data_IF_018042586315
#
_entry.id   IF_018042586315
#
_cell.length_a   1.000
_cell.length_b   1.000
_cell.length_c   1.000
_cell.angle_alpha   90.00
_cell.angle_beta   90.00
_cell.angle_gamma   90.00
#
_symmetry.space_group_name_H-M   'P 1'
#
loop_
_entity.id
_entity.type
_entity.pdbx_description
1 polymer ?
#
# COMPACT_ATOMS: atom_id res chain seq x y z
N UNK A 1 -3.57 23.01 2.19
CA UNK A 1 -4.80 22.46 2.45
C UNK A 1 -5.60 23.47 1.99
N UNK A 2 -6.20 23.24 0.43
CA UNK A 2 -7.28 24.15 -0.26
C UNK A 2 -7.74 23.01 -1.32
N UNK A 3 -9.20 22.60 -1.88
CA UNK A 3 -9.65 22.48 -2.35
C UNK A 3 -9.69 20.89 -3.22
N UNK A 4 -10.86 20.41 -2.45
CA UNK A 4 -11.04 18.99 -3.09
C UNK A 4 -12.57 19.29 -3.55
N UNK A 5 -13.26 20.28 -4.11
CA UNK A 5 -14.40 20.56 -4.39
C UNK A 5 -15.01 19.63 -5.38
N UNK A 6 -15.70 18.12 -5.07
CA UNK A 6 -15.43 16.98 -5.68
C UNK A 6 -17.62 17.54 -6.26
N UNK A 7 -17.42 18.32 -8.17
CA UNK A 7 -18.65 17.81 -8.23
C UNK A 7 -19.20 17.01 -8.46
N UNK A 8 -20.25 16.41 -7.31
CA UNK A 8 -21.40 15.60 -7.60
C UNK A 8 -22.21 15.64 -8.64
N UNK A 9 -22.36 15.72 -10.17
CA UNK A 9 -23.20 15.67 -10.63
C UNK A 9 -24.41 14.79 -10.33
N UNK A 10 -25.19 15.05 -10.00
CA UNK A 10 -26.41 13.51 -9.70
C UNK A 10 -27.17 13.73 -10.87
N UNK A 11 -26.94 12.16 -11.67
CA UNK A 11 -27.49 11.49 -12.52
C UNK A 11 -29.08 11.29 -11.70
N UNK A 12 -30.15 11.93 -12.32
CA UNK A 12 -31.59 11.17 -11.89
C UNK A 12 -31.84 9.84 -12.25
N UNK A 13 -31.45 9.00 -11.41
CA UNK A 13 -32.59 8.06 -11.04
C UNK A 13 -33.51 8.03 -10.64
N UNK A 14 -34.69 7.62 -10.93
CA UNK A 14 -36.33 7.82 -10.47
C UNK A 14 -35.84 6.58 -9.17
N UNK A 15 -36.00 7.13 -8.10
CA UNK A 15 -36.00 5.77 -6.80
C UNK A 15 -37.39 6.27 -5.94
N UNK A 16 -37.81 5.17 -6.41
CA UNK A 16 -39.35 4.61 -5.95
C UNK A 16 -38.72 4.63 -4.20
N UNK A 17 -39.21 6.01 -3.69
CA UNK A 17 -39.40 6.02 -2.32
C UNK A 17 -40.39 4.80 -1.93
N UNK A 18 -40.10 3.93 -0.81
CA UNK A 18 -40.84 2.73 0.13
C UNK A 18 -40.63 3.34 1.29
N UNK A 19 -41.62 3.52 1.86
CA UNK A 19 -41.49 4.33 3.14
C UNK A 19 -42.57 4.78 3.55
N UNK A 20 -43.08 5.72 3.54
CA UNK A 20 -44.82 6.38 3.40
C UNK A 20 -45.01 6.43 2.19
N UNK A 21 -46.26 6.25 1.73
CA UNK A 21 -46.82 6.20 0.21
C UNK A 21 -46.43 7.59 0.38
N UNK A 22 -46.07 8.26 -0.43
CA UNK A 22 -45.67 9.40 -0.93
C UNK A 22 -47.24 9.49 -2.17
N UNK A 23 -47.89 10.31 -2.32
CA UNK A 23 -48.65 10.07 -3.61
C UNK A 23 -48.15 10.58 -4.58
N UNK A 24 -46.52 9.97 -4.97
CA UNK A 24 -45.72 11.00 -5.58
C UNK A 24 -46.07 10.70 -7.25
N UNK A 25 -47.42 10.38 -7.77
CA UNK A 25 -47.59 10.71 -9.01
C UNK A 25 -48.34 12.33 -9.80
N UNK A 26 -48.84 12.70 -8.65
CA UNK A 26 -50.23 13.82 -9.06
C UNK A 26 -49.44 14.63 -9.34
N UNK A 27 -48.20 15.42 -9.02
CA UNK A 27 -47.33 16.57 -8.93
C UNK A 27 -45.95 16.55 -9.36
N UNK A 28 -45.45 15.27 -8.98
CA UNK A 28 -44.00 15.45 -9.42
C UNK A 28 -43.70 15.34 -11.28
N UNK A 29 -44.93 15.15 -11.79
CA UNK A 29 -44.55 15.89 -13.55
C UNK A 29 -44.20 17.38 -13.70
N UNK A 30 -44.97 18.02 -12.66
CA UNK A 30 -45.89 19.45 -13.24
C UNK A 30 -44.46 19.95 -11.95
N UNK A 31 -43.82 19.76 -11.31
CA UNK A 31 -42.84 19.88 -10.34
C UNK A 31 -41.56 19.66 -11.56
N UNK A 32 -41.41 18.87 -11.54
CA UNK A 32 -40.16 18.81 -12.94
C UNK A 32 -40.24 19.84 -13.98
N UNK A 33 -41.47 20.33 -14.70
CA UNK A 33 -42.12 20.81 -15.39
C UNK A 33 -41.32 22.37 -14.98
N UNK A 34 -41.95 22.70 -13.94
CA UNK A 34 -41.42 24.49 -13.06
C UNK A 34 -40.21 24.49 -12.61
N UNK A 35 -39.41 23.20 -12.23
CA UNK A 35 -37.79 23.45 -12.13
C UNK A 35 -37.05 23.42 -13.11
N UNK A 36 -37.59 23.13 -14.77
CA UNK A 36 -36.67 23.62 -15.83
C UNK A 36 -36.78 24.77 -16.23
N UNK A 37 -37.69 26.02 -15.08
CA UNK A 37 -37.78 27.39 -15.62
C UNK A 37 -36.90 28.04 -14.30
N UNK A 38 -36.49 27.21 -13.71
CA UNK A 38 -35.90 27.61 -12.69
C UNK A 38 -34.76 28.70 -12.53
N UNK A 39 -34.19 28.36 -13.60
CA UNK A 39 -32.21 29.31 -14.29
C UNK A 39 -33.17 30.27 -15.08
N UNK A 40 -34.07 29.85 -16.04
CA UNK A 40 -34.13 30.61 -16.98
C UNK A 40 -35.15 31.95 -16.94
N UNK A 41 -35.85 31.63 -16.03
CA UNK A 41 -37.35 32.61 -16.02
C UNK A 41 -37.59 31.96 -14.21
N UNK A 42 -36.96 32.66 -13.39
CA UNK A 42 -37.10 32.69 -11.45
C UNK A 42 -38.70 32.86 -11.37
N UNK A 43 -39.38 33.60 -11.73
CA UNK A 43 -40.76 34.00 -11.66
C UNK A 43 -41.71 33.34 -12.53
N UNK A 44 -41.88 32.67 -13.35
CA UNK A 44 -42.89 31.98 -13.93
C UNK A 44 -42.69 30.05 -13.06
N UNK A 45 -41.25 30.17 -12.60
CA UNK A 45 -41.18 28.76 -11.93
C UNK A 45 -41.67 29.15 -10.71
N UNK A 46 -41.82 30.27 -9.55
CA UNK A 46 -42.74 30.49 -8.62
C UNK A 46 -43.58 30.65 -8.95
N UNK A 47 -43.84 31.23 -10.29
CA UNK A 47 -45.68 31.45 -10.23
C UNK A 47 -46.46 30.18 -10.37
N UNK A 48 -45.27 29.17 -11.01
CA UNK A 48 -45.87 27.41 -11.34
C UNK A 48 -46.15 26.69 -10.02
N UNK A 49 -45.07 27.10 -9.22
CA UNK A 49 -45.05 26.31 -7.87
C UNK A 49 -46.04 26.92 -7.19
N UNK A 50 -46.15 28.35 -6.83
CA UNK A 50 -47.13 28.68 -6.11
C UNK A 50 -48.58 27.93 -6.26
N UNK A 51 -49.28 28.44 -7.67
CA UNK A 51 -50.54 27.55 -8.53
C UNK A 51 -50.42 26.16 -8.53
N UNK A 52 -49.70 25.23 -7.90
CA UNK A 52 -49.64 23.94 -7.32
C UNK A 52 -49.94 23.66 -5.89
N UNK A 53 -49.38 24.45 -5.02
CA UNK A 53 -49.89 25.06 -3.48
C UNK A 53 -51.00 25.78 -3.49
N UNK A 54 -52.14 25.62 -3.84
CA UNK A 54 -53.25 26.21 -4.25
C UNK A 54 -54.27 24.71 -3.72
N UNK A 55 -55.69 25.63 -2.64
CA UNK A 55 -56.74 24.58 -2.74
C UNK A 55 -56.26 23.70 -1.35
N UNK A 56 -56.24 22.41 -1.92
CA UNK A 56 -55.76 21.35 -0.81
C UNK A 56 -54.63 21.00 -0.87
N UNK A 57 -53.82 21.36 -1.35
CA UNK A 57 -52.71 21.41 -1.49
C UNK A 57 -51.75 22.38 -0.78
N UNK A 58 -52.27 23.64 -0.10
CA UNK A 58 -51.65 24.75 0.32
C UNK A 58 -51.25 23.97 1.59
N UNK A 59 -51.36 23.13 2.73
CA UNK A 59 -51.00 22.52 3.63
C UNK A 59 -50.31 21.36 3.24
N UNK A 60 -49.58 20.70 2.09
CA UNK A 60 -49.12 19.52 1.51
C UNK A 60 -47.75 19.35 1.83
N UNK A 61 -46.95 18.97 3.00
CA UNK A 61 -45.27 19.01 3.36
C UNK A 61 -44.86 18.14 2.39
N UNK A 62 -45.23 17.01 1.75
CA UNK A 62 -44.65 16.06 0.78
C UNK A 62 -44.48 17.58 -0.38
N UNK A 63 -45.07 17.73 -0.86
CA UNK A 63 -45.16 19.03 -2.09
C UNK A 63 -43.98 19.91 -1.99
N UNK A 64 -44.20 20.69 -0.68
CA UNK A 64 -43.36 21.20 -0.18
C UNK A 64 -41.88 20.77 -0.46
N UNK A 65 -41.59 19.78 0.03
CA UNK A 65 -40.40 18.92 0.24
C UNK A 65 -39.61 18.58 -1.35
N UNK A 66 -40.45 18.26 -2.44
CA UNK A 66 -40.32 18.47 -3.98
C UNK A 66 -39.97 19.18 -4.25
N UNK A 67 -40.53 20.72 -4.47
CA UNK A 67 -40.27 21.97 -4.36
C UNK A 67 -39.28 22.30 -3.79
N UNK A 68 -38.73 21.98 -2.79
CA UNK A 68 -37.94 22.29 -2.20
C UNK A 68 -36.09 21.48 -2.71
N UNK A 69 -36.97 20.45 -3.05
CA UNK A 69 -35.76 19.37 -3.81
C UNK A 69 -35.02 20.01 -5.59
N UNK A 70 -36.56 20.35 -6.26
CA UNK A 70 -36.35 20.62 -7.37
C UNK A 70 -35.36 22.42 -7.13
N UNK A 71 -35.56 23.51 -6.05
CA UNK A 71 -34.58 24.20 -5.75
C UNK A 71 -33.20 23.83 -5.24
N UNK A 72 -32.72 22.94 -5.01
CA UNK A 72 -31.33 22.17 -4.09
C UNK A 72 -31.18 21.82 -5.76
N UNK A 73 -31.38 21.21 -6.24
CA UNK A 73 -31.07 20.32 -7.47
C UNK A 73 -30.21 21.61 -8.48
N UNK A 74 -31.26 22.58 -8.29
CA UNK A 74 -30.59 23.91 -9.39
C UNK A 74 -29.96 24.79 -8.76
N UNK A 75 -29.03 24.44 -7.08
CA UNK A 75 -28.20 25.10 -6.81
C UNK A 75 -28.98 26.55 -5.65
N UNK A 76 -30.44 25.88 -5.80
CA UNK A 76 -31.15 27.81 -5.15
C UNK A 76 -30.82 27.24 -3.66
N UNK A 77 -30.08 26.59 -2.91
CA UNK A 77 -30.03 26.70 -1.83
C UNK A 77 -30.76 27.33 -0.88
N UNK A 78 -31.46 28.67 -0.57
CA UNK A 78 -31.76 29.80 0.46
C UNK A 78 -33.39 28.85 -0.23
N UNK A 79 -33.98 29.28 -1.16
CA UNK A 79 -34.82 29.01 -1.71
C UNK A 79 -35.69 27.32 -1.29
N UNK A 80 -34.67 26.52 -1.33
CA UNK A 80 -34.45 24.89 -0.74
C UNK A 80 -35.30 25.02 0.37
N UNK A 81 -34.14 25.59 1.35
CA UNK A 81 -34.27 26.15 2.68
C UNK A 81 -35.61 26.49 3.18
N UNK A 82 -36.09 27.88 2.49
CA UNK A 82 -37.89 28.52 2.87
C UNK A 82 -38.61 26.84 2.82
N UNK A 83 -38.41 26.01 1.72
CA UNK A 83 -39.43 25.15 1.75
C UNK A 83 -39.13 24.00 2.41
N UNK A 84 -38.17 23.65 2.84
CA UNK A 84 -37.51 22.56 3.94
C UNK A 84 -38.34 23.26 5.14
N UNK A 85 -38.36 24.57 5.49
CA UNK A 85 -38.85 24.82 6.88
C UNK A 85 -40.12 25.18 6.87
N UNK A 86 -40.76 25.24 5.75
CA UNK A 86 -42.56 25.55 5.44
C UNK A 86 -42.65 24.04 5.79
N UNK A 87 -42.29 22.91 5.05
CA UNK A 87 -42.65 21.56 5.53
C UNK A 87 -42.41 21.07 6.76
N UNK A 88 -41.99 21.57 7.67
CA UNK A 88 -41.58 21.09 9.25
C UNK A 88 -42.83 22.16 9.89
N UNK A 89 -42.76 23.11 9.67
CA UNK A 89 -43.99 24.18 10.54
C UNK A 89 -45.27 23.25 9.71
N UNK A 90 -45.88 23.04 8.50
CA UNK A 90 -46.82 22.26 8.29
C UNK A 90 -47.33 21.21 9.39
N UNK A 91 -45.98 20.10 9.39
CA UNK A 91 -45.49 18.69 9.22
C UNK A 91 -44.56 18.73 10.41
N UNK A 92 -44.56 18.65 11.34
CA UNK A 92 -43.22 18.55 12.32
C UNK A 92 -42.78 16.78 11.98
N UNK A 93 -43.54 16.34 11.84
CA UNK A 93 -43.02 14.85 11.28
C UNK A 93 -42.49 14.48 10.28
N UNK A 94 -42.89 15.33 9.53
CA UNK A 94 -42.42 14.53 8.14
C UNK A 94 -40.85 14.61 7.82
N UNK A 95 -40.23 13.05 7.85
CA UNK A 95 -39.15 12.59 7.46
C UNK A 95 -38.68 13.52 6.82
N UNK A 96 -39.04 13.49 5.37
CA UNK A 96 -38.50 13.59 4.72
C UNK A 96 -38.58 15.20 3.73
N UNK A 97 -38.97 16.07 5.19
CA UNK A 97 -38.47 17.63 5.32
C UNK A 97 -37.02 17.47 6.14
N UNK A 98 -36.89 17.03 6.93
CA UNK A 98 -35.69 16.98 7.66
C UNK A 98 -34.32 16.20 7.08
N UNK A 99 -34.75 15.14 6.21
CA UNK A 99 -33.70 14.77 4.77
C UNK A 99 -33.17 15.66 3.90
N UNK A 100 -34.28 16.42 3.41
CA UNK A 100 -33.97 17.68 2.88
C UNK A 100 -33.27 19.15 3.72
N UNK A 101 -33.46 18.95 4.94
CA UNK A 101 -32.92 19.89 5.48
C UNK A 101 -31.49 19.27 5.44
N UNK A 102 -31.20 18.32 5.84
CA UNK A 102 -29.87 17.34 6.00
C UNK A 102 -28.88 17.77 4.62
N UNK A 103 -29.68 17.46 3.34
CA UNK A 103 -28.92 17.77 2.04
C UNK A 103 -28.38 19.28 1.85
N UNK A 104 -28.99 20.15 2.22
CA UNK A 104 -29.18 21.39 1.96
C UNK A 104 -28.26 21.71 3.17
N UNK A 105 -28.01 21.28 4.68
CA UNK A 105 -26.90 21.60 5.35
C UNK A 105 -25.33 21.59 5.02
N UNK A 106 -25.23 20.06 4.34
CA UNK A 106 -24.48 19.63 3.17
C UNK A 106 -23.52 20.34 2.39
N UNK A 107 -25.15 20.81 1.61
CA UNK A 107 -24.40 21.64 0.47
C UNK A 107 -23.69 22.98 1.15
N UNK A 108 -24.21 23.46 2.19
CA UNK A 108 -23.99 24.34 2.60
C UNK A 108 -22.14 24.21 4.30
N UNK A 109 -22.09 22.87 3.81
CA UNK A 109 -20.55 22.01 4.44
C UNK A 109 -20.97 22.71 5.82
N UNK A 110 -22.79 22.54 6.38
CA UNK A 110 -22.57 22.24 7.77
C UNK A 110 -23.09 20.81 7.95
N UNK A 111 -21.61 19.52 8.27
CA UNK A 111 -21.79 18.35 8.20
C UNK A 111 -22.62 18.43 10.04
N UNK A 112 -22.41 19.08 10.88
CA UNK A 112 -23.10 18.87 12.03
C UNK A 112 -24.45 18.86 12.12
N UNK A 113 -25.47 19.60 11.24
CA UNK A 113 -26.21 20.03 11.43
C UNK A 113 -27.12 19.31 9.92
N UNK A 114 -26.50 18.93 8.84
CA UNK A 114 -26.94 17.50 7.98
C UNK A 114 -27.24 16.45 8.93
N UNK A 115 -26.16 15.78 10.03
CA UNK A 115 -26.36 14.83 10.88
C UNK A 115 -27.12 14.39 11.77
N UNK A 116 -27.33 15.84 12.22
CA UNK A 116 -28.56 16.08 13.16
C UNK A 116 -30.03 15.65 12.27
N UNK A 117 -30.37 16.89 10.86
CA UNK A 117 -31.32 16.13 10.43
C UNK A 117 -31.59 14.76 9.87
N UNK A 118 -30.00 14.28 9.56
CA UNK A 118 -30.59 12.44 9.25
C UNK A 118 -30.90 12.26 10.35
N UNK A 119 -30.70 11.87 11.12
CA UNK A 119 -30.88 11.43 12.40
C UNK A 119 -32.52 11.66 12.50
N UNK A 120 -32.89 12.95 12.83
CA UNK A 120 -34.36 13.28 12.64
C UNK A 120 -35.04 12.27 12.02
N UNK A 121 -34.56 12.43 10.54
CA UNK A 121 -35.54 11.96 9.91
C UNK A 121 -35.57 10.33 10.03
N UNK A 122 -34.22 9.97 10.51
CA UNK A 122 -34.36 8.07 10.95
C UNK A 122 -35.31 7.88 12.64
N UNK A 123 -35.55 8.94 13.29
CA UNK A 123 -36.43 8.75 14.27
C UNK A 123 -37.91 9.13 13.67
N UNK A 124 -38.24 10.20 13.03
CA UNK A 124 -39.39 9.68 12.60
C UNK A 124 -39.88 8.63 11.73
N UNK A 125 -38.71 8.38 11.20
CA UNK A 125 -39.02 7.42 9.62
C UNK A 125 -38.44 6.38 10.24
N UNK A 126 -38.61 5.28 10.84
CA UNK A 126 -37.29 4.11 10.42
C UNK A 126 -37.50 3.54 9.27
N UNK A 127 -38.18 3.45 8.38
CA UNK A 127 -38.89 2.91 6.69
C UNK A 127 -37.26 4.12 5.56
N UNK A 128 -37.00 5.37 6.27
CA UNK A 128 -36.40 6.08 5.14
C UNK A 128 -34.67 5.70 4.89
N UNK A 129 -34.91 4.68 4.35
CA UNK A 129 -33.85 4.56 3.81
C UNK A 129 -32.66 5.04 2.99
N UNK A 130 -33.48 6.50 2.75
CA UNK A 130 -31.93 7.39 2.08
C UNK A 130 -31.59 8.49 3.41
N UNK A 131 -32.38 8.76 4.33
CA UNK A 131 -31.90 9.14 5.46
C UNK A 131 -30.69 8.26 6.15
N UNK A 132 -30.94 6.77 6.51
CA UNK A 132 -29.75 5.78 6.43
C UNK A 132 -28.53 6.02 5.86
N UNK A 133 -28.66 6.05 4.21
CA UNK A 133 -27.92 5.95 3.81
C UNK A 133 -27.14 7.43 3.33
N UNK A 134 -27.54 8.56 3.61
CA UNK A 134 -26.54 9.67 3.41
C UNK A 134 -26.32 10.08 4.97
N UNK A 135 -26.72 9.70 6.07
CA UNK A 135 -26.07 9.32 7.26
C UNK A 135 -25.00 8.79 7.39
N UNK A 136 -25.03 7.42 7.03
CA UNK A 136 -23.54 6.81 7.07
C UNK A 136 -22.59 7.39 5.97
N UNK A 137 -23.06 8.19 5.08
CA UNK A 137 -22.21 8.80 3.96
C UNK A 137 -21.30 9.49 4.92
N UNK A 138 -21.77 10.82 5.46
CA UNK A 138 -21.26 11.70 6.79
C UNK A 138 -20.42 11.05 7.88
N UNK A 139 -20.59 10.03 7.98
CA UNK A 139 -20.04 9.56 9.42
C UNK A 139 -18.75 8.41 8.66
N UNK A 140 -19.00 7.97 7.20
CA UNK A 140 -17.70 7.07 6.76
C UNK A 140 -16.37 7.68 7.00
N UNK A 141 -15.79 9.06 7.11
CA UNK A 141 -14.07 9.38 7.48
C UNK A 141 -14.66 9.98 8.81
N UNK A 142 -15.42 10.08 9.91
CA UNK A 142 -15.48 10.65 10.82
C UNK A 142 -15.36 9.95 12.38
N UNK A 143 -16.78 8.48 12.00
CA UNK A 143 -16.60 7.47 12.56
C UNK A 143 -16.95 6.26 11.66
N UNK A 144 -16.19 5.68 10.90
CA UNK A 144 -16.97 4.40 10.15
C UNK A 144 -17.34 3.37 10.68
N UNK A 145 -17.36 3.39 12.26
CA UNK A 145 -17.93 2.21 12.71
C UNK A 145 -19.35 2.60 12.59
N UNK A 146 -19.68 3.71 12.81
CA UNK A 146 -21.38 4.23 12.83
C UNK A 146 -21.98 3.88 11.67
N UNK A 147 -21.08 4.45 10.50
CA UNK A 147 -21.36 4.47 9.29
C UNK A 147 -21.26 3.03 8.98
N UNK A 148 -20.91 1.99 9.28
CA UNK A 148 -20.98 0.72 8.98
C UNK A 148 -22.71 0.22 9.51
N UNK A 149 -22.79 0.31 10.96
CA UNK A 149 -23.73 0.02 11.47
C UNK A 149 -25.29 0.24 10.79
N UNK A 150 -25.00 1.65 10.46
CA UNK A 150 -26.22 2.51 9.75
C UNK A 150 -25.92 1.80 8.50
N UNK A 151 -24.95 1.23 7.37
CA UNK A 151 -25.13 0.67 6.19
C UNK A 151 -25.70 -0.94 6.48
N UNK A 152 -25.34 -1.53 7.37
CA UNK A 152 -25.66 -2.67 7.85
C UNK A 152 -27.55 -2.64 8.37
N UNK A 153 -27.92 -1.90 8.78
CA UNK A 153 -29.40 -1.50 8.92
C UNK A 153 -30.04 -1.17 8.21
N UNK A 154 -29.67 -0.40 6.85
CA UNK A 154 -30.14 -0.37 5.54
C UNK A 154 -30.10 -1.63 4.95
N UNK A 155 -28.83 -2.27 4.79
CA UNK A 155 -28.91 -3.47 3.80
C UNK A 155 -30.25 -4.88 4.58
N UNK A 156 -30.35 -4.75 5.90
CA UNK A 156 -31.49 -5.72 6.20
C UNK A 156 -32.68 -5.12 5.71
N UNK A 157 -33.05 -4.19 5.35
CA UNK A 157 -34.15 -3.06 5.04
C UNK A 157 -34.42 -3.34 3.42
N UNK A 158 -33.49 -3.13 3.17
CA UNK A 158 -33.61 -3.16 1.37
C UNK A 158 -31.91 -3.75 0.36
N UNK A 159 -32.32 -4.77 1.08
CA UNK A 159 -31.44 -5.93 0.58
C UNK A 159 -30.81 -5.68 -1.09
N UNK A 160 -31.96 -5.77 -1.67
CA UNK A 160 -31.76 -5.14 -3.00
C UNK A 160 -31.36 -4.10 -3.79
N UNK A 161 -30.60 -2.82 -2.78
CA UNK A 161 -30.57 -1.88 -2.55
C UNK A 161 -28.81 -1.49 -3.04
N UNK A 162 -28.30 -1.75 -4.05
CA UNK A 162 -26.45 -2.13 -4.77
C UNK A 162 -25.87 -1.29 -4.43
N UNK A 163 -26.26 -0.07 -3.90
CA UNK A 163 -25.19 1.27 -3.61
C UNK A 163 -24.85 1.23 -2.25
N UNK A 164 -25.80 0.09 -1.43
CA UNK A 164 -25.31 -0.68 0.01
C UNK A 164 -24.00 -1.10 -0.29
N UNK A 165 -23.69 -1.52 -1.50
CA UNK A 165 -22.84 -2.94 -1.30
C UNK A 165 -21.53 -1.53 -1.49
N UNK A 166 -21.78 -1.21 -2.43
CA UNK A 166 -20.37 -0.14 -2.75
C UNK A 166 -20.18 0.72 -1.59
N UNK A 167 -20.75 1.50 -1.15
CA UNK A 167 -20.67 1.96 0.49
C UNK A 167 -19.86 1.56 1.66
N UNK A 168 -20.36 0.18 1.99
CA UNK A 168 -20.19 -0.63 2.71
C UNK A 168 -18.34 -1.33 2.11
N UNK A 169 -18.18 -1.67 1.02
CA UNK A 169 -17.20 -1.24 0.55
C UNK A 169 -16.19 -0.01 0.71
N UNK A 170 -16.94 1.28 0.62
CA UNK A 170 -15.58 1.98 0.88
C UNK A 170 -15.28 2.52 2.90
N UNK A 171 -16.64 1.49 3.45
CA UNK A 171 -16.42 1.90 4.64
C UNK A 171 -15.15 1.14 5.35
N UNK A 172 -15.37 -0.39 4.56
CA UNK A 172 -14.57 -1.12 4.97
C UNK A 172 -12.84 -1.04 4.44
N UNK A 173 -12.98 -0.14 3.43
CA UNK A 173 -11.80 0.18 3.23
C UNK A 173 -10.79 1.24 4.01
N UNK A 174 -12.07 2.16 4.03
CA UNK A 174 -11.53 3.34 5.50
C UNK A 174 -10.52 2.81 7.11
N UNK A 175 -11.54 1.76 7.08
CA UNK A 175 -11.37 0.66 8.31
C UNK A 175 -10.21 -0.17 7.69
N UNK A 176 -9.05 -0.32 7.28
CA UNK A 176 -8.44 -1.45 6.69
C UNK A 176 -8.20 -2.31 6.76
N UNK A 177 -9.85 -2.78 6.31
CA UNK A 177 -10.75 -3.97 6.13
C UNK A 177 -10.68 -4.61 4.73
N UNK A 178 -9.44 -4.66 4.15
CA UNK A 178 -9.55 -5.13 2.59
C UNK A 178 -10.58 -6.30 2.04
N UNK A 179 -9.86 -7.53 2.90
CA UNK A 179 -10.89 -8.20 2.10
C UNK A 179 -12.32 -8.36 2.44
N UNK A 180 -12.85 -7.96 3.36
CA UNK A 180 -14.47 -7.52 3.37
C UNK A 180 -14.75 -6.40 2.75
N UNK A 181 -13.93 -5.49 2.22
CA UNK A 181 -14.28 -4.45 1.30
C UNK A 181 -13.91 -5.30 -0.16
N UNK A 182 -12.83 -5.76 -0.50
CA UNK A 182 -13.55 -6.40 -1.72
C UNK A 182 -14.77 -7.59 -1.90
N UNK A 183 -15.19 -8.42 -0.79
CA UNK A 183 -16.43 -8.74 -1.05
C UNK A 183 -17.63 -7.66 -1.18
N UNK A 184 -17.79 -6.87 -0.65
CA UNK A 184 -18.88 -5.96 -0.64
C UNK A 184 -18.68 -5.41 -2.18
N UNK A 185 -17.58 -5.30 -2.75
CA UNK A 185 -17.27 -4.29 -4.04
C UNK A 185 -17.67 -5.41 -5.23
N UNK A 186 -17.00 -7.02 -5.03
CA UNK A 186 -17.79 -7.42 -5.66
C UNK A 186 -19.37 -7.89 -5.76
N UNK A 187 -19.88 -8.30 -4.80
CA UNK A 187 -21.18 -7.87 -4.85
C UNK A 187 -21.97 -6.08 -5.44
N UNK A 188 -21.51 -5.57 -5.36
CA UNK A 188 -21.79 -4.36 -6.23
C UNK A 188 -21.39 -4.55 -7.71
N UNK A 189 -20.18 -5.24 -8.10
CA UNK A 189 -20.35 -5.65 -9.39
C UNK A 189 -20.98 -6.39 -10.37
N UNK A 190 -21.45 -7.54 -9.41
CA UNK A 190 -22.53 -8.54 -10.07
C UNK A 190 -23.86 -8.15 -10.67
N UNK A 191 -23.85 -6.92 -10.11
CA UNK A 191 -25.42 -6.31 -10.70
C UNK A 191 -25.76 -4.41 -11.00
N UNK A 192 -24.34 -4.41 -10.26
CA UNK A 192 -24.07 -2.59 -10.94
C UNK A 192 -23.78 -2.74 -12.29
N UNK A 193 -23.94 -1.36 -12.28
CA UNK A 193 -22.92 -0.72 -14.37
C UNK A 193 -21.84 -0.13 -13.39
N UNK A 194 -20.86 -0.77 -13.48
CA UNK A 194 -19.30 -0.40 -13.02
C UNK A 194 -19.12 0.84 -14.07
N UNK A 195 -18.44 2.35 -13.45
CA UNK A 195 -18.19 3.23 -13.85
C UNK A 195 -16.59 2.82 -13.94
N UNK A 196 -15.54 3.58 -14.90
CA UNK A 196 -14.06 4.01 -15.01
C UNK A 196 -13.35 3.95 -13.67
N UNK A 197 -14.42 5.23 -13.08
CA UNK A 197 -14.32 5.44 -11.07
C UNK A 197 -14.48 3.86 -10.54
N UNK A 198 -15.49 3.23 -10.59
CA UNK A 198 -15.69 2.10 -10.12
C UNK A 198 -14.46 0.89 -10.24
N UNK A 199 -14.35 0.69 -11.17
CA UNK A 199 -13.04 -0.30 -11.67
C UNK A 199 -11.41 0.16 -11.31
N UNK A 200 -11.16 1.93 -10.80
CA UNK A 200 -9.88 2.01 -10.44
C UNK A 200 -10.05 1.92 -8.91
N UNK A 201 -11.06 2.19 -8.25
CA UNK A 201 -11.13 2.18 -7.01
C UNK A 201 -10.66 0.66 -6.16
N UNK A 202 -11.49 -0.12 -7.30
CA UNK A 202 -11.48 -1.56 -7.19
C UNK A 202 -10.52 -2.38 -7.64
N UNK A 203 -9.79 -2.00 -8.30
CA UNK A 203 -8.17 -2.00 -8.58
C UNK A 203 -7.15 -2.11 -7.62
N UNK A 204 -7.48 -0.70 -7.22
CA UNK A 204 -6.77 -0.15 -5.77
C UNK A 204 -6.56 -1.09 -4.33
N UNK A 205 -8.40 -1.59 -4.15
CA UNK A 205 -8.45 -2.68 -3.47
C UNK A 205 -8.16 -3.96 -3.65
N UNK A 206 -7.88 -4.29 -4.90
CA UNK A 206 -7.51 -5.58 -5.34
C UNK A 206 -5.45 -5.52 -5.13
N UNK A 207 -5.21 -4.51 -5.49
CA UNK A 207 -3.84 -4.10 -5.18
C UNK A 207 -3.30 -4.33 -3.63
N UNK A 208 -4.39 -3.51 -2.75
CA UNK A 208 -3.90 -3.44 -1.71
C UNK A 208 -3.85 -4.77 -0.81
N UNK A 209 -4.72 -5.68 -1.25
CA UNK A 209 -5.40 -6.79 -0.66
C UNK A 209 -4.13 -7.63 -1.18
N UNK A 210 -3.27 -7.22 -2.57
CA UNK A 210 -2.36 -8.30 -3.20
C UNK A 210 -3.17 -9.34 -4.39
N UNK A 211 -4.20 -9.07 -4.63
CA UNK A 211 -5.01 -9.68 -5.59
C UNK A 211 -4.61 -9.28 -7.24
N UNK A 212 -3.03 -8.81 -7.75
CA UNK A 212 -2.56 -8.27 -8.53
C UNK A 212 -3.11 -8.55 -9.96
N UNK A 213 -3.16 -10.18 -9.96
CA UNK A 213 -4.09 -10.85 -11.33
C UNK A 213 -5.11 -10.50 -11.39
N UNK A 214 -6.17 -10.05 -10.87
CA UNK A 214 -7.22 -9.32 -10.67
C UNK A 214 -7.43 -8.09 -10.97
N UNK A 215 -6.44 -7.19 -9.84
CA UNK A 215 -6.61 -5.85 -9.95
C UNK A 215 -5.72 -5.65 -11.50
N UNK A 216 -5.00 -6.34 -12.25
CA UNK A 216 -4.78 -5.72 -13.23
C UNK A 216 -5.55 -6.30 -14.61
N UNK A 217 -6.78 -7.22 -14.71
CA UNK A 217 -7.88 -7.41 -14.89
C UNK A 217 -8.86 -6.11 -15.02
N UNK A 218 -8.82 -5.59 -13.92
CA UNK A 218 -9.60 -4.35 -13.28
C UNK A 218 -9.29 -3.34 -14.05
N UNK A 219 -8.34 -2.40 -14.06
CA UNK A 219 -7.44 -1.82 -14.66
C UNK A 219 -7.21 -2.09 -16.02
N UNK A 220 -7.46 -3.22 -16.95
CA UNK A 220 -7.45 -2.85 -18.45
C UNK A 220 -9.31 -2.70 -18.84
N UNK A 221 -10.08 -3.26 -17.80
CA UNK A 221 -11.91 -2.52 -18.09
C UNK A 221 -11.91 -1.11 -17.64
N UNK A 222 -11.22 -0.82 -16.62
CA UNK A 222 -11.55 0.96 -16.56
C UNK A 222 -10.56 1.34 -17.64
N UNK A 223 -8.87 1.34 -18.08
CA UNK A 223 -8.11 1.56 -19.57
C UNK A 223 -9.62 1.75 -20.41
N UNK A 224 -10.21 0.35 -21.30
CA UNK A 224 -10.86 0.53 -22.17
C UNK A 224 -12.44 1.59 -21.72
N UNK A 225 -12.47 2.04 -20.94
CA UNK A 225 -13.36 2.91 -20.75
C UNK A 225 -12.46 5.00 -20.42
N UNK A 226 -11.43 4.53 -19.96
CA UNK A 226 -11.04 6.01 -19.59
C UNK A 226 -9.20 5.18 -20.24
N UNK A 227 -8.69 5.48 -21.19
CA UNK A 227 -7.30 5.34 -21.45
C UNK A 227 -6.30 5.95 -21.40
N UNK A 228 -6.54 7.52 -20.59
CA UNK A 228 -5.75 8.39 -20.10
C UNK A 228 -5.59 8.29 -18.63
N UNK A 229 -6.15 7.75 -17.88
CA UNK A 229 -6.75 7.62 -16.63
C UNK A 229 -5.20 7.16 -15.95
N UNK A 230 -4.57 8.18 -15.59
CA UNK A 230 -2.81 7.73 -14.78
C UNK A 230 -3.24 6.77 -13.72
N UNK A 231 -4.11 7.02 -12.35
CA UNK A 231 -4.31 6.17 -11.51
C UNK A 231 -4.00 4.19 -11.79
N UNK A 232 -4.88 4.29 -12.94
CA UNK A 232 -4.99 2.94 -14.18
C UNK A 232 -3.78 2.39 -14.01
N UNK A 233 -2.92 3.61 -14.92
CA UNK A 233 -1.70 3.03 -15.46
C UNK A 233 -0.68 2.87 -14.66
N UNK A 234 -0.66 3.64 -13.82
CA UNK A 234 0.47 3.59 -12.48
C UNK A 234 0.15 2.07 -12.02
N UNK A 235 -0.63 1.29 -12.10
CA UNK A 235 -1.61 0.36 -10.99
C UNK A 235 -0.80 -0.91 -12.06
N UNK A 236 -1.09 -0.70 -13.26
CA UNK A 236 -0.91 -1.55 -14.44
C UNK A 236 0.82 -1.64 -14.52
N UNK A 237 1.62 -0.69 -14.18
CA UNK A 237 3.14 -1.38 -13.53
C UNK A 237 3.28 -1.58 -12.84
N UNK A 238 2.88 -1.07 -11.85
CA UNK A 238 2.87 -2.22 -10.18
C UNK A 238 2.35 -3.11 -10.39
N UNK A 239 1.50 -3.78 -10.70
CA UNK A 239 0.68 -5.06 -10.75
C UNK A 239 1.81 -5.83 -11.82
N UNK A 240 2.42 -5.48 -13.05
CA UNK A 240 3.22 -6.07 -13.85
C UNK A 240 4.42 -6.47 -12.98
N UNK A 241 4.99 -5.68 -12.22
CA UNK A 241 6.16 -5.80 -11.30
C UNK A 241 6.21 -6.82 -10.49
N UNK A 242 4.82 -6.94 -9.50
CA UNK A 242 4.05 -7.61 -8.38
C UNK A 242 4.15 -8.78 -9.50
N UNK A 243 3.24 -9.31 -10.24
CA UNK A 243 3.64 -10.85 -11.50
C UNK A 243 4.69 -10.90 -11.73
N UNK A 244 5.60 -10.47 -11.77
CA UNK A 244 6.98 -10.73 -12.59
C UNK A 244 6.93 -10.99 -14.11
N UNK A 245 6.08 -10.09 -14.69
CA UNK A 245 5.99 -9.84 -15.72
C UNK A 245 6.72 -8.57 -16.46
N UNK A 246 8.20 -8.85 -16.22
CA UNK A 246 9.16 -7.25 -15.99
C UNK A 246 8.67 -6.61 -17.41
N UNK A 247 8.70 -7.45 -18.78
CA UNK A 247 9.03 -7.19 -19.69
C UNK A 247 7.30 -6.12 -20.39
N UNK A 248 6.38 -6.67 -19.80
CA UNK A 248 5.04 -5.80 -19.86
C UNK A 248 4.91 -5.05 -19.22
N UNK A 249 5.27 -4.82 -17.51
CA UNK A 249 5.93 -4.15 -16.84
C UNK A 249 6.18 -2.85 -17.70
N UNK A 250 7.46 -2.88 -17.96
CA UNK A 250 8.14 -1.78 -18.90
C UNK A 250 7.60 -1.22 -19.86
N UNK A 251 6.94 -1.83 -20.81
CA UNK A 251 5.46 -0.85 -22.03
C UNK A 251 5.14 -0.49 -20.81
N UNK A 252 4.36 -0.69 -19.65
CA UNK A 252 3.51 -0.01 -19.09
C UNK A 252 4.19 1.48 -18.30
N UNK A 253 5.32 0.53 -17.89
CA UNK A 253 5.85 1.69 -16.72
C UNK A 253 6.29 3.13 -18.74
N UNK A 254 7.08 2.77 -19.64
CA UNK A 254 6.94 3.94 -20.66
C UNK A 254 5.47 4.50 -20.90
N UNK A 255 4.29 3.41 -21.41
CA UNK A 255 3.35 5.03 -21.15
C UNK A 255 2.54 5.60 -19.63
N UNK A 256 3.27 4.92 -18.77
CA UNK A 256 2.85 5.92 -17.87
C UNK A 256 3.70 7.42 -17.53
N UNK A 257 4.67 7.06 -17.81
CA UNK A 257 5.85 8.38 -17.68
C UNK A 257 5.82 8.93 -19.34
N UNK A 258 5.40 8.90 -20.67
CA UNK A 258 4.95 9.46 -20.98
C UNK A 258 4.92 10.95 -21.21
N UNK A 259 4.57 11.69 -20.46
CA UNK A 259 3.88 12.79 -20.25
C UNK A 259 4.98 13.41 -19.04
N UNK A 260 6.24 14.11 -19.03
CA UNK A 260 7.43 13.78 -18.03
C UNK A 260 7.19 14.92 -17.04
N UNK A 261 6.44 16.05 -17.47
CA UNK A 261 5.81 16.79 -16.64
C UNK A 261 4.71 17.01 -15.91
N UNK A 262 4.29 14.99 -16.02
CA UNK A 262 2.92 15.19 -14.85
C UNK A 262 2.84 15.69 -13.27
N UNK A 263 2.15 16.02 -12.65
CA UNK A 263 2.36 16.37 -11.31
C UNK A 263 1.75 15.60 -10.26
N UNK A 264 1.20 14.54 -10.92
CA UNK A 264 0.87 13.26 -10.19
C UNK A 264 2.09 12.49 -9.90
N UNK A 265 3.33 12.41 -10.25
CA UNK A 265 4.49 11.87 -10.21
C UNK A 265 4.70 11.64 -8.39
N UNK A 266 4.55 10.37 -8.01
CA UNK A 266 5.44 10.29 -6.57
C UNK A 266 7.12 9.30 -6.85
N UNK A 267 7.60 9.56 -5.76
CA UNK A 267 8.75 8.98 -5.45
C UNK A 267 8.33 7.23 -6.42
N UNK A 268 7.38 6.75 -5.57
CA UNK A 268 6.95 5.00 -5.48
C UNK A 268 7.12 4.83 -6.83
N UNK A 269 6.53 5.60 -7.65
CA UNK A 269 6.43 5.52 -9.37
C UNK A 269 8.10 5.27 -9.68
N UNK A 270 8.82 6.08 -9.42
CA UNK A 270 10.17 5.92 -9.97
C UNK A 270 11.05 4.59 -9.37
N UNK A 271 10.60 4.29 -7.87
CA UNK A 271 10.95 3.09 -7.41
C UNK A 271 10.40 2.07 -8.27
N UNK A 272 8.80 1.55 -8.58
CA UNK A 272 9.00 0.23 -9.12
C UNK A 272 9.39 0.96 -10.64
N UNK A 273 9.37 1.62 -11.24
CA UNK A 273 10.15 1.72 -12.79
C UNK A 273 11.31 0.89 -12.79
N UNK A 274 12.51 1.51 -11.55
CA UNK A 274 13.69 1.07 -11.10
C UNK A 274 13.90 -0.11 -10.78
N UNK A 275 12.70 -0.75 -9.89
CA UNK A 275 12.36 -1.85 -10.02
C UNK A 275 12.16 -3.41 -11.01
N UNK A 276 11.60 -2.52 -12.12
CA UNK A 276 11.11 -2.91 -13.64
C UNK A 276 12.80 -3.26 -14.21
N UNK A 277 13.37 -2.18 -14.32
CA UNK A 277 14.70 -1.90 -15.32
C UNK A 277 16.03 -2.80 -14.39
N UNK A 278 15.76 -3.15 -13.24
CA UNK A 278 16.67 -3.79 -12.57
C UNK A 278 16.83 -5.65 -13.06
N UNK A 279 14.93 -5.59 -12.66
CA UNK A 279 14.77 -7.01 -12.82
C UNK A 279 15.06 -7.50 -14.91
N UNK A 280 15.25 -6.24 -15.51
CA UNK A 280 15.44 -6.34 -16.67
C UNK A 280 16.89 -6.50 -16.96
N UNK A 281 17.34 -6.53 -15.84
CA UNK A 281 19.59 -6.14 -16.03
C UNK A 281 19.79 -4.85 -16.30
N UNK A 282 18.75 -3.64 -16.40
CA UNK A 282 19.19 -2.23 -16.81
C UNK A 282 19.67 -1.46 -15.94
N UNK A 283 20.63 -1.90 -15.31
CA UNK A 283 21.30 -1.48 -14.02
C UNK A 283 21.64 -0.08 -13.96
N UNK A 284 21.86 0.70 -14.75
CA UNK A 284 22.51 2.16 -15.24
C UNK A 284 21.23 2.85 -14.91
N UNK A 285 19.99 2.35 -15.67
CA UNK A 285 18.96 3.26 -15.93
C UNK A 285 18.17 3.06 -14.71
N UNK A 286 17.90 2.01 -13.71
CA UNK A 286 17.44 2.01 -12.84
C UNK A 286 18.01 2.66 -11.64
N UNK A 287 19.39 2.64 -11.75
CA UNK A 287 20.06 3.82 -10.59
C UNK A 287 19.67 5.02 -10.72
N UNK A 288 19.03 5.31 -12.26
CA UNK A 288 18.51 6.94 -12.53
C UNK A 288 17.27 7.19 -12.01
N UNK A 289 16.68 5.82 -12.14
CA UNK A 289 15.20 6.07 -11.22
C UNK A 289 15.27 6.19 -10.04
N UNK A 290 16.01 5.24 -9.27
CA UNK A 290 16.16 5.29 -7.89
C UNK A 290 16.54 6.68 -7.35
N UNK A 291 17.67 7.49 -8.00
CA UNK A 291 18.52 8.94 -7.35
C UNK A 291 16.66 9.55 -7.52
N UNK A 292 16.21 9.61 -8.88
CA UNK A 292 15.16 10.55 -9.14
C UNK A 292 13.85 10.59 -7.49
N UNK A 293 13.45 9.18 -7.20
CA UNK A 293 12.51 8.74 -6.10
C UNK A 293 13.28 9.51 -5.27
N UNK A 294 14.69 9.47 -4.62
CA UNK A 294 15.61 10.12 -3.81
C UNK A 294 15.60 11.69 -4.01
N UNK A 295 15.32 11.98 -5.26
CA UNK A 295 15.11 13.76 -5.11
C UNK A 295 13.67 14.34 -4.81
N UNK A 296 13.07 13.56 -5.33
CA UNK A 296 11.31 13.74 -4.47
C UNK A 296 10.86 13.72 -3.48
N UNK A 297 11.49 12.87 -2.72
CA UNK A 297 11.58 12.91 -1.16
C UNK A 297 13.00 12.02 -0.39
N UNK A 298 13.63 12.86 -0.13
CA UNK A 298 14.71 12.34 0.64
C UNK A 298 14.74 11.49 2.20
N UNK A 299 13.30 11.55 2.44
CA UNK A 299 13.07 10.60 3.91
C UNK A 299 13.18 8.93 3.95
N UNK A 300 12.94 8.77 2.55
CA UNK A 300 13.36 7.41 2.10
C UNK A 300 14.38 6.72 1.63
N UNK A 301 15.38 6.74 3.11
CA UNK A 301 16.35 6.14 2.98
C UNK A 301 16.49 4.51 2.69
N UNK A 302 15.92 3.78 2.56
CA UNK A 302 15.69 2.77 1.97
C UNK A 302 16.23 2.30 1.02
N UNK A 303 15.81 3.62 -0.26
CA UNK A 303 15.92 3.67 -1.66
C UNK A 303 18.10 3.61 -1.64
N UNK A 304 18.65 4.32 -0.95
CA UNK A 304 19.87 3.63 -1.06
C UNK A 304 20.53 2.26 -0.98
N UNK A 305 19.44 1.36 -0.03
CA UNK A 305 19.60 0.20 0.08
C UNK A 305 19.53 -0.97 -1.54
N UNK A 306 18.35 -0.12 -2.34
CA UNK A 306 17.93 -0.53 -3.54
C UNK A 306 19.35 -0.25 -4.46
N UNK A 307 19.65 0.69 -4.50
CA UNK A 307 21.00 1.40 -5.59
C UNK A 307 22.12 0.51 -5.11
N UNK A 308 22.13 0.17 -3.80
CA UNK A 308 23.86 -1.05 -3.55
C UNK A 308 23.17 -1.89 -3.64
N UNK A 309 22.07 -3.04 -4.01
CA UNK A 309 21.65 -4.07 -4.18
C UNK A 309 21.68 -4.16 -6.32
N UNK A 310 21.51 -2.92 -6.82
CA UNK A 310 21.54 -2.71 -8.10
C UNK A 310 23.54 -3.14 -8.34
N UNK A 311 23.93 -1.84 -7.51
CA UNK A 311 25.25 -2.01 -7.84
C UNK A 311 26.01 -3.60 -7.49
N UNK A 312 25.61 -4.29 -6.20
CA UNK A 312 26.37 -5.81 -5.90
C UNK A 312 25.79 -7.00 -7.01
N UNK A 313 24.78 -6.45 -7.83
CA UNK A 313 24.47 -7.01 -8.65
C UNK A 313 25.06 -7.35 -10.01
N UNK A 314 25.55 -5.82 -10.13
CA UNK A 314 26.47 -5.27 -11.51
C UNK A 314 27.75 -5.58 -11.04
N UNK A 315 28.45 -6.40 -9.61
CA UNK A 315 29.54 -6.55 -9.17
C UNK A 315 30.54 -5.28 -9.16
N UNK A 316 29.48 -4.00 -9.33
CA UNK A 316 30.54 -2.80 -8.57
C UNK A 316 30.47 -2.35 -7.26
N UNK A 317 31.27 -3.14 -6.40
CA UNK A 317 31.23 -3.00 -5.20
C UNK A 317 31.75 -2.06 -4.51
N UNK A 318 32.66 -1.23 -4.69
CA UNK A 318 32.85 0.32 -4.50
C UNK A 318 31.59 0.86 -4.38
N UNK A 319 30.49 1.00 -5.63
CA UNK A 319 29.63 1.89 -5.91
C UNK A 319 28.39 1.39 -4.56
N UNK A 320 28.10 0.06 -4.88
CA UNK A 320 27.74 -0.49 -3.55
C UNK A 320 27.40 -0.26 -2.10
N UNK A 321 29.08 -0.39 -1.57
CA UNK A 321 29.45 0.04 -0.53
C UNK A 321 29.16 1.08 -0.33
N UNK A 322 29.29 2.19 -1.32
CA UNK A 322 29.26 4.12 -1.15
C UNK A 322 27.66 4.21 -1.09
N UNK A 323 26.59 3.25 -1.56
CA UNK A 323 25.29 3.50 -1.67
C UNK A 323 24.64 2.97 -0.15
N UNK A 324 25.32 1.94 0.33
CA UNK A 324 24.86 1.33 1.27
C UNK A 324 25.35 2.34 2.55
N UNK A 325 26.68 2.94 2.61
CA UNK A 325 26.97 3.54 3.42
C UNK A 325 26.33 4.94 3.79
N UNK A 326 25.90 5.49 2.21
CA UNK A 326 24.75 6.81 2.32
C UNK A 326 23.47 6.25 2.92
N UNK A 327 22.77 4.95 3.03
CA UNK A 327 21.75 4.46 4.10
C UNK A 327 22.04 4.38 5.35
N UNK A 328 23.32 4.23 5.70
CA UNK A 328 23.59 4.43 7.16
C UNK A 328 24.02 5.38 7.61
N UNK A 329 24.81 6.32 6.94
CA UNK A 329 25.11 8.05 7.48
C UNK A 329 23.45 8.87 7.57
N UNK A 330 22.38 8.28 6.39
CA UNK A 330 21.14 9.27 6.70
C UNK A 330 20.08 8.46 7.76
N UNK A 331 20.35 7.40 8.37
CA UNK A 331 19.83 6.69 9.02
C UNK A 331 19.11 7.56 10.39
N UNK A 332 17.98 8.02 11.02
CA UNK A 332 17.71 8.68 12.23
C UNK A 332 18.10 7.49 13.16
N UNK A 333 18.18 6.13 13.26
CA UNK A 333 18.30 5.24 14.20
C UNK A 333 19.67 4.45 14.33
N UNK A 334 20.19 3.82 15.29
CA UNK A 334 21.33 2.90 15.09
C UNK A 334 21.36 2.14 13.97
N UNK A 335 22.25 1.77 13.17
CA UNK A 335 22.21 0.43 12.45
C UNK A 335 21.79 -0.91 13.20
N UNK A 336 21.05 -1.59 12.41
CA UNK A 336 20.76 -3.36 12.96
C UNK A 336 21.39 -3.99 12.85
N UNK A 337 21.40 -5.46 13.49
CA UNK A 337 22.32 -6.60 13.16
C UNK A 337 22.73 -6.76 11.58
N UNK A 338 21.22 -6.82 10.70
CA UNK A 338 21.32 -7.23 9.62
C UNK A 338 22.00 -5.79 8.76
N UNK A 339 21.87 -4.92 9.00
CA UNK A 339 22.64 -3.64 8.11
C UNK A 339 23.76 -3.92 8.22
N UNK A 340 24.43 -4.13 9.47
CA UNK A 340 26.08 -4.26 9.84
C UNK A 340 26.28 -5.41 8.99
N UNK A 341 25.73 -7.05 9.06
CA UNK A 341 25.83 -7.51 8.60
C UNK A 341 26.08 -7.66 6.91
N UNK A 342 24.96 -7.23 6.47
CA UNK A 342 24.93 -6.42 4.64
C UNK A 342 26.02 -5.94 4.20
N UNK A 343 27.00 -4.89 5.02
CA UNK A 343 27.91 -3.80 4.99
C UNK A 343 28.83 -4.70 5.03
N UNK A 344 29.44 -5.16 5.99
CA UNK A 344 30.38 -6.23 6.36
C UNK A 344 30.33 -7.50 5.12
N UNK A 345 29.41 -7.89 4.48
CA UNK A 345 28.99 -8.71 3.28
C UNK A 345 30.07 -8.18 2.21
N UNK A 346 29.36 -7.06 1.86
CA UNK A 346 29.80 -6.42 0.49
C UNK A 346 31.17 -6.13 0.60
N UNK A 347 31.65 -5.13 1.94
CA UNK A 347 33.13 -5.60 1.97
C UNK A 347 34.09 -6.68 1.54
N UNK A 348 33.52 -7.49 2.37
CA UNK A 348 34.29 -8.98 1.88
C UNK A 348 34.03 -9.56 0.34
N UNK A 349 32.91 -9.28 0.03
CA UNK A 349 33.00 -9.58 -1.81
C UNK A 349 33.77 -8.64 -2.31
N UNK A 350 33.73 -7.65 -2.48
CA UNK A 350 34.58 -6.71 -2.96
C UNK A 350 36.35 -7.28 -2.61
N UNK A 351 36.61 -7.38 -1.62
CA UNK A 351 38.03 -8.00 -1.36
C UNK A 351 38.19 -9.03 -1.75
N UNK A 352 37.26 -10.31 -2.27
CA UNK A 352 37.27 -10.94 -3.03
C UNK A 352 37.02 -11.26 -4.28
N UNK A 353 36.59 -10.17 -4.80
CA UNK A 353 36.61 -9.93 -6.43
C UNK A 353 38.26 -9.46 -7.19
N UNK A 354 38.65 -9.90 -8.03
CA UNK A 354 39.90 -9.48 -8.88
C UNK A 354 39.59 -8.04 -9.22
N UNK A 355 38.95 -7.86 -9.68
CA UNK A 355 38.46 -6.51 -10.05
C UNK A 355 39.44 -5.32 -9.08
N UNK A 356 39.20 -5.84 -7.91
CA UNK A 356 39.39 -4.97 -7.14
C UNK A 356 40.67 -4.91 -5.83
N UNK A 357 41.84 -6.33 -6.49
CA UNK A 357 43.05 -6.70 -5.40
C UNK A 357 43.83 -5.48 -5.22
N UNK A 358 43.73 -4.34 -5.75
CA UNK A 358 44.84 -3.57 -5.34
C UNK A 358 44.47 -2.89 -3.75
N UNK A 359 43.14 -3.03 -3.52
CA UNK A 359 41.98 -2.39 -2.45
C UNK A 359 41.84 -3.68 -1.75
N UNK A 360 41.96 -4.86 -1.33
CA UNK A 360 41.89 -5.90 -0.84
C UNK A 360 41.80 -5.58 0.57
N UNK A 361 42.99 -5.20 1.19
CA UNK A 361 43.79 -5.14 2.53
C UNK A 361 42.45 -4.15 2.97
N UNK A 362 42.02 -2.71 2.65
CA UNK A 362 41.46 -1.87 2.70
C UNK A 362 40.02 -2.33 3.25
N UNK A 363 39.45 -3.44 2.05
CA UNK A 363 38.29 -3.93 2.37
C UNK A 363 37.97 -5.02 3.24
N UNK A 364 38.84 -5.95 3.16
CA UNK A 364 39.30 -6.61 4.43
C UNK A 364 39.33 -6.34 6.24
N UNK A 365 40.05 -5.21 6.11
CA UNK A 365 40.36 -4.42 7.10
C UNK A 365 38.88 -3.40 7.78
N UNK A 366 38.09 -3.31 6.77
CA UNK A 366 36.83 -2.68 7.39
C UNK A 366 35.69 -3.75 7.12
N UNK A 367 35.65 -4.80 7.02
CA UNK A 367 34.75 -6.24 6.52
C UNK A 367 34.94 -6.47 8.38
N UNK A 368 36.36 -6.82 8.36
CA UNK A 368 36.71 -7.07 10.16
C UNK A 368 36.21 -6.28 11.29
N UNK A 369 36.20 -4.88 11.07
CA UNK A 369 35.76 -4.06 12.21
C UNK A 369 33.77 -4.34 12.46
N UNK A 370 33.24 -3.90 10.85
CA UNK A 370 32.10 -4.42 10.83
C UNK A 370 31.43 -5.53 11.53
N UNK A 371 32.04 -7.00 11.07
CA UNK A 371 31.87 -8.19 11.90
C UNK A 371 32.19 -8.28 13.48
N UNK A 372 33.06 -7.42 13.85
CA UNK A 372 33.45 -7.40 15.16
C UNK A 372 32.59 -6.43 15.81
N UNK A 373 31.52 -5.32 15.24
CA UNK A 373 30.43 -5.13 15.77
C UNK A 373 29.52 -6.10 16.42
N UNK A 374 29.31 -7.10 14.91
CA UNK A 374 28.25 -8.12 15.02
C UNK A 374 28.23 -8.68 15.72
N UNK A 375 29.68 -9.42 16.24
CA UNK A 375 29.96 -10.35 16.94
C UNK A 375 29.89 -9.74 18.45
N UNK A 376 29.98 -8.59 18.78
CA UNK A 376 30.14 -8.06 20.07
C UNK A 376 28.40 -7.59 20.44
N UNK A 377 27.43 -7.02 19.58
CA UNK A 377 26.09 -6.86 19.87
C UNK A 377 25.10 -8.17 19.76
N UNK A 378 26.13 -8.97 19.09
CA UNK A 378 25.25 -10.69 19.42
C UNK A 378 25.81 -11.78 19.63
N UNK A 379 26.21 -11.78 20.88
CA UNK A 379 27.47 -12.70 21.33
C UNK A 379 27.29 -14.44 21.28
N UNK A 380 25.59 -14.86 21.17
CA UNK A 380 25.39 -15.82 21.32
C UNK A 380 25.20 -16.45 19.90
N UNK A 381 25.90 -15.45 18.44
CA UNK A 381 25.40 -15.52 17.15
C UNK A 381 26.68 -15.91 16.55
N UNK A 382 27.21 -17.15 15.97
CA UNK A 382 28.18 -17.73 15.45
C UNK A 382 28.51 -16.95 14.29
N UNK A 383 27.83 -15.96 13.71
CA UNK A 383 27.58 -15.43 12.43
C UNK A 383 29.05 -14.06 12.43
N UNK A 384 28.77 -13.18 13.21
CA UNK A 384 30.08 -11.93 13.69
C UNK A 384 31.55 -12.90 13.55
N UNK A 385 31.57 -13.63 14.33
CA UNK A 385 33.09 -14.60 14.79
C UNK A 385 33.43 -15.02 13.22
N UNK A 386 32.48 -16.13 12.82
CA UNK A 386 32.53 -17.06 11.54
C UNK A 386 32.78 -15.89 10.28
N UNK A 387 32.38 -14.84 10.08
CA UNK A 387 32.76 -14.07 8.97
C UNK A 387 33.85 -13.27 9.32
N UNK A 388 34.67 -12.82 10.69
CA UNK A 388 35.93 -12.56 10.99
C UNK A 388 36.70 -13.70 10.30
N UNK A 389 36.69 -14.84 10.75
CA UNK A 389 37.29 -15.72 10.81
C UNK A 389 37.33 -16.06 9.24
N UNK A 390 36.38 -16.09 7.92
CA UNK A 390 36.79 -15.81 6.88
C UNK A 390 37.38 -14.50 6.32
N UNK A 391 37.57 -13.38 7.11
CA UNK A 391 38.11 -11.89 6.48
C UNK A 391 39.49 -12.16 6.77
N UNK A 392 40.00 -12.91 8.23
CA UNK A 392 41.26 -13.15 8.80
C UNK A 392 41.93 -14.30 7.72
N UNK A 393 41.41 -15.17 7.25
CA UNK A 393 42.15 -16.59 6.17
C UNK A 393 42.13 -15.75 5.14
N UNK A 394 41.87 -14.97 4.59
CA UNK A 394 42.18 -14.21 3.54
C UNK A 394 42.99 -13.44 3.80
N UNK A 395 43.64 -12.69 4.69
CA UNK A 395 44.82 -11.97 5.04
C UNK A 395 45.88 -13.20 5.87
N UNK A 396 45.57 -14.38 5.74
CA UNK A 396 46.73 -15.11 5.97
C UNK A 396 46.42 -16.60 5.35
N UNK A 397 47.11 -16.53 3.76
CA UNK A 397 46.29 -17.73 3.11
C UNK A 397 46.89 -18.78 3.12
N UNK A 398 48.07 -18.68 3.75
CA UNK A 398 48.89 -19.72 4.39
C UNK A 398 48.47 -20.66 5.45
N UNK A 399 47.90 -20.08 6.25
CA UNK A 399 47.57 -20.02 8.00
C UNK A 399 48.99 -19.85 8.62
N UNK A 400 49.93 -19.57 8.22
CA UNK A 400 51.25 -19.54 8.82
C UNK A 400 51.00 -18.47 9.86
N UNK A 401 50.55 -17.22 10.38
CA UNK A 401 49.95 -16.70 11.78
C UNK A 401 48.95 -16.88 12.14
N UNK A 402 47.92 -17.90 11.68
CA UNK A 402 46.79 -17.90 12.67
C UNK A 402 46.11 -17.42 12.68
N UNK A 403 45.55 -16.11 11.89
CA UNK A 403 44.77 -15.08 11.97
C UNK A 403 43.38 -15.46 12.23
N UNK A 404 43.08 -16.18 12.01
CA UNK A 404 41.77 -16.52 11.75
C UNK A 404 41.06 -17.75 12.65
N UNK A 405 42.13 -18.15 13.20
CA UNK A 405 42.09 -19.35 14.37
C UNK A 405 41.06 -18.69 15.43
N UNK A 406 41.27 -17.99 16.10
CA UNK A 406 40.67 -17.50 17.70
C UNK A 406 39.35 -17.20 16.92
N UNK A 407 38.54 -16.69 15.78
CA UNK A 407 37.15 -16.59 15.33
C UNK A 407 36.15 -17.57 14.90
N UNK A 408 36.93 -18.72 14.18
CA UNK A 408 36.83 -19.80 14.10
C UNK A 408 36.50 -20.62 15.25
N UNK A 409 37.29 -20.72 16.09
CA UNK A 409 37.25 -21.25 17.53
C UNK A 409 36.16 -20.66 17.98
N UNK A 410 35.72 -19.28 18.45
CA UNK A 410 34.79 -18.60 18.96
C UNK A 410 32.95 -19.35 18.23
N UNK A 411 33.25 -18.54 16.79
CA UNK A 411 32.19 -19.48 16.30
C UNK A 411 31.86 -21.20 16.53
N UNK A 412 33.16 -22.23 16.29
CA UNK A 412 32.64 -23.17 17.03
C UNK A 412 32.06 -23.95 18.19
N UNK A 413 32.90 -23.14 19.04
CA UNK A 413 31.67 -23.32 20.20
C UNK A 413 30.95 -22.89 20.31
N UNK A 414 30.24 -21.47 19.60
CA UNK A 414 28.67 -21.47 19.66
C UNK A 414 28.16 -22.50 19.08
N UNK A 415 28.50 -23.23 18.27
CA UNK A 415 28.00 -23.53 17.22
C UNK A 415 27.47 -25.26 17.27
N UNK A 416 28.36 -25.75 18.36
CA UNK A 416 28.70 -27.08 18.79
C UNK A 416 27.68 -27.21 20.06
N UNK A 417 27.25 -26.20 20.90
CA UNK A 417 25.75 -25.64 21.62
C UNK A 417 24.59 -25.88 21.13
N UNK A 418 24.43 -25.55 20.02
CA UNK A 418 22.95 -25.52 18.83
C UNK A 418 22.62 -27.04 18.05
N UNK A 419 21.59 -28.04 18.61
CA UNK A 419 21.47 -28.84 17.84
C UNK A 419 21.09 -29.00 16.25
N UNK A 420 20.88 -28.23 16.12
CA UNK A 420 20.51 -27.46 14.61
C UNK A 420 21.87 -27.08 13.99
N UNK A 421 22.81 -26.97 14.25
CA UNK A 421 23.92 -26.57 13.80
C UNK A 421 24.18 -26.40 12.35
N UNK A 422 24.14 -25.67 11.71
CA UNK A 422 24.39 -26.05 9.94
C UNK A 422 25.85 -26.65 9.82
N UNK A 423 25.79 -27.68 9.01
CA UNK A 423 26.64 -29.03 9.12
C UNK A 423 27.93 -28.35 8.37
N UNK A 424 27.81 -27.59 6.83
CA UNK A 424 28.56 -26.99 6.16
C UNK A 424 29.26 -25.62 7.03
N UNK A 425 28.91 -25.15 7.85
CA UNK A 425 29.44 -24.08 8.45
C UNK A 425 30.53 -24.94 9.51
N UNK A 426 30.22 -25.64 10.20
CA UNK A 426 30.98 -26.51 11.33
C UNK A 426 31.95 -27.37 10.35
N UNK A 427 31.62 -28.14 9.47
CA UNK A 427 32.86 -28.51 8.26
C UNK A 427 33.62 -27.36 7.90
N UNK A 428 33.72 -26.17 7.41
CA UNK A 428 34.13 -25.46 7.05
C UNK A 428 35.30 -24.50 8.73
N UNK A 429 34.68 -24.89 9.82
CA UNK A 429 35.58 -23.99 11.18
C UNK A 429 36.68 -25.58 11.11
N UNK A 430 36.06 -26.43 11.52
CA UNK A 430 37.34 -27.48 11.31
C UNK A 430 37.92 -27.62 10.49
N UNK A 431 37.63 -27.59 9.44
CA UNK A 431 39.23 -27.56 8.01
C UNK A 431 39.77 -26.90 8.52
N UNK A 432 39.63 -25.59 9.19
CA UNK A 432 40.33 -24.47 9.05
C UNK A 432 41.09 -24.59 9.92
N UNK A 433 40.71 -25.23 11.12
CA UNK A 433 41.85 -25.65 12.26
C UNK A 433 42.33 -26.80 12.43
N UNK A 434 41.75 -27.75 11.33
CA UNK A 434 42.46 -29.05 11.21
C UNK A 434 43.62 -28.86 10.29
N UNK A 435 43.26 -27.73 9.08
CA UNK A 435 44.62 -27.25 8.51
C UNK A 435 45.61 -26.47 9.30
N UNK A 436 45.18 -25.56 10.42
CA UNK A 436 46.23 -24.83 11.04
C UNK A 436 46.72 -25.47 11.75
N UNK A 437 46.71 -26.51 12.41
CA UNK A 437 47.38 -27.58 13.27
C UNK A 437 48.08 -28.37 12.56
N UNK A 438 48.05 -28.75 11.58
CA UNK A 438 48.99 -29.49 10.51
C UNK A 438 50.27 -28.46 9.84
N UNK A 439 49.30 -27.25 9.92
CA UNK A 439 50.79 -26.59 9.61
C UNK A 439 51.88 -26.04 10.70
N UNK A 440 51.42 -26.14 12.09
CA UNK A 440 52.01 -26.23 12.90
C UNK A 440 52.60 -27.39 13.27
N UNK A 441 52.67 -28.29 12.83
CA UNK A 441 53.05 -29.26 13.19
C UNK A 441 52.56 -30.03 14.26
N UNK A 442 51.64 -29.85 14.87
CA UNK A 442 50.77 -30.37 15.96
C UNK A 442 49.42 -31.50 15.37
N UNK A 443 49.94 -32.36 14.93
CA UNK A 443 49.54 -33.58 14.06
C UNK A 443 48.31 -34.48 14.98
N UNK A 444 48.80 -34.14 16.22
CA UNK A 444 47.43 -34.94 17.09
C UNK A 444 46.16 -33.96 17.41
N UNK A 445 46.06 -32.71 17.56
CA UNK A 445 45.07 -31.69 17.40
C UNK A 445 44.51 -31.68 15.99
N UNK A 446 45.62 -31.64 14.51
CA UNK A 446 45.02 -31.65 13.50
C UNK A 446 43.99 -32.53 13.53
N UNK A 447 44.45 -34.47 13.65
CA UNK A 447 43.48 -35.21 13.48
C UNK A 447 42.62 -35.15 14.04
N UNK A 448 42.09 -34.58 15.48
CA UNK A 448 41.04 -34.29 16.27
C UNK A 448 40.17 -33.40 15.31
N UNK A 449 40.32 -33.01 14.72
CA UNK A 449 39.32 -31.57 14.20
C UNK A 449 39.04 -32.25 12.48
N UNK A 450 39.85 -33.12 11.88
CA UNK A 450 39.45 -33.69 10.66
C UNK A 450 38.41 -34.63 11.11
N UNK A 451 38.52 -35.65 11.88
CA UNK A 451 37.68 -36.62 12.78
C UNK A 451 36.53 -36.33 12.54
N UNK A 452 36.05 -35.27 13.32
CA UNK A 452 35.07 -34.36 13.70
C UNK A 452 34.15 -33.71 12.25
N UNK A 453 34.70 -33.52 10.94
CA UNK A 453 34.27 -33.66 10.11
C UNK A 453 34.01 -34.92 9.39
N UNK A 454 34.79 -35.99 9.72
CA UNK A 454 33.64 -37.63 9.58
C UNK A 454 32.79 -37.55 10.15
N UNK A 455 32.41 -37.58 11.83
CA UNK A 455 31.69 -37.39 12.32
C UNK A 455 30.36 -36.58 11.81
N UNK A 456 30.36 -35.68 11.33
CA UNK A 456 29.26 -34.62 10.36
C UNK A 456 28.99 -35.07 9.42
N UNK A 457 29.95 -35.44 8.21
CA UNK A 457 30.03 -35.93 6.67
C UNK A 457 31.01 -37.21 6.63
N UNK A 458 30.31 -38.58 6.95
CA UNK A 458 31.21 -39.65 6.90
C UNK A 458 32.25 -40.27 5.42
N UNK A 459 31.73 -39.20 4.68
CA UNK A 459 31.92 -39.11 2.91
C UNK A 459 32.91 -38.29 2.54
N UNK A 460 33.31 -37.16 3.69
CA UNK A 460 34.14 -36.20 3.31
C UNK A 460 35.58 -36.19 3.03
N UNK A 461 35.74 -36.29 1.15
CA UNK A 461 36.89 -36.86 0.90
C UNK A 461 38.40 -35.73 1.54
N UNK A 462 37.42 -34.38 1.43
CA UNK A 462 39.32 -33.75 2.20
C UNK A 462 39.40 -34.39 3.21
N UNK A 463 38.60 -34.51 4.04
CA UNK A 463 38.82 -34.62 5.58
C UNK A 463 39.44 -36.52 5.64
N UNK A 464 39.38 -37.41 4.70
CA UNK A 464 39.80 -38.56 4.50
C UNK A 464 41.31 -38.18 4.20
N UNK A 465 41.28 -37.37 2.80
CA UNK A 465 42.61 -37.24 1.96
C UNK A 465 43.72 -36.53 3.44
N UNK A 466 43.07 -35.57 3.93
CA UNK A 466 44.21 -34.90 5.23
C UNK A 466 44.67 -36.00 6.08
N UNK A 467 43.49 -36.85 6.48
CA UNK A 467 43.96 -37.81 7.44
C UNK A 467 44.89 -38.82 7.31
N UNK A 468 44.84 -39.11 5.85
CA UNK A 468 46.13 -39.99 5.12
C UNK A 468 47.15 -39.32 5.12
N UNK A 469 47.21 -38.00 5.31
CA UNK A 469 48.99 -37.08 4.46
C UNK A 469 49.44 -36.77 6.25
N UNK A 470 48.91 -37.21 7.16
CA UNK A 470 49.38 -37.07 8.41
C UNK A 470 49.94 -38.40 9.21
N UNK A 471 51.27 -38.17 8.71
CA UNK A 471 51.78 -39.66 9.11
C UNK A 471 52.09 -39.56 11.27
#
# INVERSE_FOLDING_TARGET
>A
MKKLVLIVMSLCLAVTMWGQKSPGSEWSLQVKQAATMIKEDPAKASEAFDELLKGKNKKNAFLLVEIGRAYLDQGKTAEAAEYAQRAKDINSKCAVAYLLSGDIALNLNDVNKASSDYNQAIYLDEDCSEAYFKYAQVYKGVDPQLSLDMLMRLQSKTPEDNRISKELADVYYTMGQYGKAKEAYENYLKVGTPTEQDYTRYAMLLYLNKDYAQSLDMVKKGLELAPENHVLKRLAMYDYLELKDYKTGLEAAATFFANPGNPYYVYLDYVYFARLLEADKQYEEAVVQFNKALSMDKSHTEIYKDISDVYEKKRDFPKAIEAYKNYLDEMKSSPDISDLFLYGRLNYYAATDSAYQDKQPTYLAEADTIFAQVAVKVPDNYLGNFWRARVNSLRDPETTQGLAKPYYEAALSILEQKPDATKSVLVECNSYLGYYYFVKEDYNQSKQYWNKILEIDPENETATKALGGIK
#
